data_IF_779819189999
#
_entry.id   IF_779819189999
#
_cell.length_a   1.000
_cell.length_b   1.000
_cell.length_c   1.000
_cell.angle_alpha   90.00
_cell.angle_beta   90.00
_cell.angle_gamma   90.00
#
_symmetry.space_group_name_H-M   'P 1'
#
loop_
_entity.id
_entity.type
_entity.pdbx_description
1 polymer ?
#
# COMPACT_ATOMS: atom_id res chain seq x y z
N UNK A 1 14.91 -1.97 -13.07
CA UNK A 1 13.85 -0.61 -13.23
C UNK A 1 12.88 -1.58 -12.91
N UNK A 2 12.43 -1.90 -11.71
CA UNK A 2 10.84 -3.14 -11.58
C UNK A 2 10.18 -2.29 -10.27
N UNK A 3 10.44 -0.71 -9.64
CA UNK A 3 9.50 -0.12 -9.01
C UNK A 3 8.22 0.12 -8.90
N UNK A 4 7.65 0.27 -10.36
CA UNK A 4 6.76 0.61 -10.83
C UNK A 4 5.55 -0.68 -10.63
N UNK A 5 6.24 -2.32 -11.17
CA UNK A 5 4.94 -3.07 -10.99
C UNK A 5 5.05 -3.76 -9.59
N UNK A 6 5.23 -3.44 -8.24
CA UNK A 6 4.91 -2.74 -6.70
C UNK A 6 4.30 -2.04 -6.41
N UNK A 7 3.63 -0.63 -6.84
CA UNK A 7 2.88 0.04 -6.50
C UNK A 7 1.12 -0.67 -6.48
N UNK A 8 1.23 -0.52 -5.24
CA UNK A 8 -0.61 -1.30 -4.71
C UNK A 8 -1.66 -0.15 -4.96
N UNK A 9 -1.06 1.15 -4.04
CA UNK A 9 -1.83 2.17 -3.58
C UNK A 9 -1.40 3.20 -2.91
N UNK A 10 -1.87 4.28 -3.11
CA UNK A 10 -1.72 5.66 -2.43
C UNK A 10 -3.06 5.93 -1.37
N UNK A 11 -3.13 6.38 -0.72
CA UNK A 11 -4.06 7.62 0.56
C UNK A 11 -3.55 8.78 0.33
N UNK A 12 -4.49 9.71 0.00
CA UNK A 12 -4.08 11.39 -0.08
C UNK A 12 -5.40 11.38 1.18
N UNK A 13 -4.63 11.92 2.24
CA UNK A 13 -4.95 12.33 3.64
C UNK A 13 -6.04 13.93 3.20
N UNK A 14 -4.97 14.69 2.37
CA UNK A 14 -6.42 15.53 2.24
C UNK A 14 -7.46 14.95 1.16
N UNK A 15 -8.36 15.30 1.41
CA UNK A 15 -10.22 15.31 1.02
C UNK A 15 -10.01 13.63 0.66
N UNK A 16 -9.31 12.85 1.59
CA UNK A 16 -9.66 11.46 2.06
C UNK A 16 -10.19 10.33 1.16
N UNK A 17 -9.04 10.90 -0.23
CA UNK A 17 -8.63 10.20 -1.68
C UNK A 17 -8.32 8.83 -1.37
N UNK A 18 -8.38 7.55 -2.11
CA UNK A 18 -7.77 6.59 -2.43
C UNK A 18 -7.03 6.42 -3.85
N UNK A 19 -6.22 6.04 -4.04
CA UNK A 19 -5.38 6.51 -5.74
C UNK A 19 -5.24 4.54 -6.18
N UNK A 20 -5.59 3.78 -6.73
CA UNK A 20 -5.20 2.60 -7.27
C UNK A 20 -4.29 2.51 -7.90
N UNK A 21 -3.40 1.64 -7.25
CA UNK A 21 -1.83 1.53 -8.60
C UNK A 21 -1.58 -0.03 -9.47
N UNK A 22 -1.22 -0.19 -10.16
CA UNK A 22 -1.19 -0.90 -11.39
C UNK A 22 -1.01 -2.54 -10.67
N UNK A 23 -0.44 -2.50 -9.32
CA UNK A 23 -0.76 -3.43 -8.59
C UNK A 23 -2.10 -3.93 -7.66
N UNK A 24 -2.95 -3.03 -8.25
CA UNK A 24 -4.02 -3.07 -6.63
C UNK A 24 -5.06 -4.33 -8.15
N UNK A 25 -5.33 -5.57 -6.95
CA UNK A 25 -6.04 -6.64 -6.86
C UNK A 25 -7.38 -6.45 -6.23
N UNK A 26 -7.81 -5.51 -5.71
CA UNK A 26 -9.31 -5.56 -5.47
C UNK A 26 -8.95 -5.81 -4.05
N UNK A 27 -8.07 -6.64 -3.74
CA UNK A 27 -8.36 -7.58 -2.11
C UNK A 27 -7.50 -6.60 -1.37
N UNK A 28 -6.68 -5.55 -1.78
CA UNK A 28 -6.24 -4.29 -0.36
C UNK A 28 -6.94 -3.00 -0.04
N UNK A 29 -7.04 -3.00 1.23
CA UNK A 29 -7.80 -1.61 1.81
C UNK A 29 -6.47 -1.07 2.46
N UNK A 30 -6.22 0.77 2.19
CA UNK A 30 -5.67 1.24 2.94
C UNK A 30 -6.73 1.94 3.86
N UNK A 31 -6.60 2.47 5.22
CA UNK A 31 -6.96 3.30 6.09
C UNK A 31 -6.79 4.40 6.05
N UNK A 32 -7.07 5.16 7.05
CA UNK A 32 -6.80 6.87 7.09
C UNK A 32 -5.59 6.85 8.01
N UNK A 33 -5.72 5.97 8.85
CA UNK A 33 -4.60 5.74 10.08
C UNK A 33 -2.66 4.96 9.66
N UNK A 34 -2.71 4.81 8.07
CA UNK A 34 -1.91 4.04 7.44
C UNK A 34 -1.86 3.16 7.42
N UNK A 35 -2.74 2.09 8.00
CA UNK A 35 -2.65 0.74 7.98
C UNK A 35 -3.14 0.05 6.46
N UNK A 36 -2.54 -1.09 5.99
CA UNK A 36 -2.85 -1.60 4.96
C UNK A 36 -3.34 -2.72 5.16
N UNK A 37 -4.72 -3.63 4.52
CA UNK A 37 -5.61 -5.05 4.68
C UNK A 37 -5.30 -5.31 3.52
N UNK A 38 -4.88 -6.23 3.76
CA UNK A 38 -4.57 -7.62 2.48
C UNK A 38 -5.72 -8.81 2.55
N UNK A 39 -7.03 -9.00 1.98
CA UNK A 39 -7.71 -10.28 1.99
C UNK A 39 -6.93 -11.74 1.10
N UNK A 40 -7.52 -12.38 1.50
CA UNK A 40 -7.01 -13.97 0.76
C UNK A 40 -5.65 -13.73 0.46
N UNK A 41 -4.56 -13.58 1.08
CA UNK A 41 -3.38 -14.48 0.65
C UNK A 41 -2.91 -15.38 0.65
N UNK A 42 -2.39 -15.31 -1.10
CA UNK A 42 -1.70 -16.58 -1.41
C UNK A 42 -0.48 -16.23 -1.03
N UNK A 43 0.59 -17.46 -1.32
CA UNK A 43 2.21 -17.81 -1.64
C UNK A 43 2.27 -17.11 -2.43
N UNK A 44 1.51 -16.42 -3.58
CA UNK A 44 1.96 -15.72 -4.75
C UNK A 44 2.45 -14.19 -4.23
N UNK A 45 1.19 -14.03 -3.24
CA UNK A 45 1.37 -12.62 -2.78
C UNK A 45 2.38 -12.23 -1.40
N UNK A 46 3.08 -13.31 -1.81
CA UNK A 46 4.95 -13.04 -0.56
C UNK A 46 5.95 -12.15 -1.82
N UNK A 47 5.95 -11.14 -1.15
CA UNK A 47 6.87 -10.29 -1.82
C UNK A 47 7.38 -8.64 -1.07
N UNK A 48 7.65 -8.05 -1.33
CA UNK A 48 8.11 -6.49 -1.02
C UNK A 48 6.99 -5.68 -1.49
N UNK A 49 5.73 -4.61 -0.62
CA UNK A 49 5.42 -3.84 -1.17
C UNK A 49 5.20 -2.11 -1.18
N UNK A 50 5.57 -1.50 -1.42
CA UNK A 50 5.21 0.01 -1.19
C UNK A 50 3.58 0.58 -1.47
N UNK A 51 3.75 1.10 -0.28
CA UNK A 51 2.49 2.10 0.49
C UNK A 51 3.27 3.83 0.04
N UNK A 52 2.35 4.34 -0.86
CA UNK A 52 2.46 6.14 -0.97
C UNK A 52 1.46 6.68 0.02
N UNK A 53 1.95 7.07 1.21
CA UNK A 53 0.99 8.14 2.11
C UNK A 53 1.42 9.57 1.47
N UNK A 54 0.19 10.12 0.85
CA UNK A 54 0.40 11.37 0.13
C UNK A 54 -0.18 12.41 1.56
N UNK A 55 0.74 13.48 2.12
CA UNK A 55 0.09 14.50 2.88
C UNK A 55 -0.14 16.07 1.81
N UNK A 56 -1.13 15.96 1.80
CA UNK A 56 -0.64 17.75 1.24
C UNK A 56 -0.50 18.65 2.08
N UNK A 57 -0.18 19.59 2.59
CA UNK A 57 0.17 20.69 3.45
C UNK A 57 -0.55 21.75 2.89
N UNK A 58 -1.63 22.95 3.08
CA UNK A 58 -1.87 24.04 2.55
C UNK A 58 0.02 24.50 2.15
N UNK A 59 0.33 24.95 0.65
CA UNK A 59 1.44 26.13 0.80
C UNK A 59 2.52 25.34 1.02
N UNK A 60 3.29 23.99 1.43
CA UNK A 60 4.21 23.39 1.15
C UNK A 60 3.87 21.97 0.68
N UNK A 61 4.55 21.80 -0.01
CA UNK A 61 5.08 20.53 -1.22
C UNK A 61 4.60 19.18 -0.29
N UNK A 62 3.53 17.98 -0.95
CA UNK A 62 3.06 17.31 -0.18
C UNK A 62 4.18 16.32 0.42
N UNK A 63 4.21 16.09 1.74
CA UNK A 63 4.81 14.90 2.28
C UNK A 63 4.40 13.33 1.48
N UNK A 64 5.55 12.69 0.86
CA UNK A 64 5.29 11.39 0.78
C UNK A 64 6.21 10.15 1.39
N UNK A 65 5.38 9.59 2.15
CA UNK A 65 6.45 8.41 3.48
C UNK A 65 6.24 7.47 2.19
N UNK A 66 7.17 6.59 2.37
CA UNK A 66 7.68 5.07 1.50
C UNK A 66 7.85 4.32 2.73
N UNK A 67 6.51 2.95 2.54
CA UNK A 67 6.57 2.22 3.39
C UNK A 67 6.96 0.53 2.80
N UNK A 68 8.30 0.02 2.85
CA UNK A 68 8.27 -1.13 2.43
C UNK A 68 8.06 -2.05 3.16
N UNK A 69 6.69 -3.12 2.93
CA UNK A 69 6.47 -4.40 3.90
C UNK A 69 7.07 -5.60 2.79
N UNK A 70 7.40 -6.63 3.98
CA UNK A 70 7.58 -7.82 3.09
C UNK A 70 6.42 -8.81 3.46
N UNK A 71 5.65 -9.42 2.97
CA UNK A 71 4.31 -10.69 3.17
C UNK A 71 4.89 -11.84 3.53
N UNK A 72 4.88 -12.21 4.74
CA UNK A 72 5.23 -13.72 4.73
C UNK A 72 4.15 -14.61 5.12
N UNK A 73 3.37 -15.63 4.23
CA UNK A 73 2.49 -16.44 4.52
C UNK A 73 2.89 -17.77 5.70
N UNK A 74 2.62 -17.03 6.94
CA UNK A 74 2.51 -18.21 7.78
C UNK A 74 1.74 -19.60 7.24
N UNK A 75 2.09 -20.43 6.96
CA UNK A 75 1.17 -22.02 7.17
C UNK A 75 0.67 -22.25 8.15
N UNK A 76 -0.20 -23.13 8.44
CA UNK A 76 -0.63 -23.13 9.24
C UNK A 76 0.02 -23.89 9.95
N UNK A 77 0.25 -23.91 11.78
CA UNK A 77 1.08 -25.12 12.49
C UNK A 77 0.12 -25.89 13.06
N UNK A 78 0.87 -27.51 12.35
CA UNK A 78 0.40 -28.56 12.30
C UNK A 78 -0.61 -28.85 14.25
#
# INVERSE_FOLDING_TARGET
>A
MTYLYHYITSYVVDGQRIIYGPAYSGRERVYSNASLLIQNVTQEDAGSYTLHIIKRRDGTGGVTGHFTFTLHLETPKP
#
